data_IF_041141037820
#
_entry.id   IF_041141037820
#
_cell.length_a   1.000
_cell.length_b   1.000
_cell.length_c   1.000
_cell.angle_alpha   90.00
_cell.angle_beta   90.00
_cell.angle_gamma   90.00
#
_symmetry.space_group_name_H-M   'P 1'
#
loop_
_entity.id
_entity.type
_entity.pdbx_description
1 polymer ?
#
# COMPACT_ATOMS: atom_id res chain seq x y z
N UNK A 1 -25.06 -18.18 -7.26
CA UNK A 1 -25.62 -17.92 -5.86
C UNK A 1 -26.75 -16.32 -6.21
N UNK A 2 -27.46 -17.16 -5.70
CA UNK A 2 -28.84 -15.80 -6.35
C UNK A 2 -28.92 -14.88 -4.89
N UNK A 3 -29.24 -13.52 -5.14
CA UNK A 3 -28.96 -12.64 -4.10
C UNK A 3 -29.77 -13.24 -2.54
N UNK A 4 -30.39 -13.81 -2.46
CA UNK A 4 -31.61 -14.14 -1.32
C UNK A 4 -30.27 -15.30 -0.64
N UNK A 5 -29.91 -16.39 -1.46
CA UNK A 5 -28.99 -17.48 -0.83
C UNK A 5 -27.76 -16.46 -0.72
N UNK A 6 -26.67 -15.84 -1.03
CA UNK A 6 -25.69 -15.10 -1.13
C UNK A 6 -25.43 -14.16 0.22
N UNK A 7 -26.93 -13.12 0.75
CA UNK A 7 -27.24 -12.21 1.91
C UNK A 7 -27.02 -13.86 3.16
N UNK A 8 -27.90 -14.85 2.97
CA UNK A 8 -27.87 -15.63 4.16
C UNK A 8 -27.03 -16.51 4.38
N UNK A 9 -26.40 -16.67 3.17
CA UNK A 9 -24.97 -17.41 3.23
C UNK A 9 -23.96 -16.63 4.34
N UNK A 10 -23.61 -15.43 3.79
CA UNK A 10 -22.81 -14.11 4.36
C UNK A 10 -23.36 -14.01 6.07
N UNK A 11 -24.70 -14.23 6.45
CA UNK A 11 -25.01 -14.09 7.57
C UNK A 11 -24.83 -15.61 8.25
N UNK A 12 -24.84 -16.40 7.78
CA UNK A 12 -24.21 -17.46 8.46
C UNK A 12 -22.85 -17.60 8.27
N UNK A 13 -21.67 -17.53 7.66
CA UNK A 13 -20.73 -17.45 8.19
C UNK A 13 -20.45 -16.30 9.61
N UNK A 14 -21.20 -15.25 9.46
CA UNK A 14 -20.82 -13.57 10.20
C UNK A 14 -21.33 -14.69 11.70
N UNK A 15 -22.26 -15.09 11.89
CA UNK A 15 -22.61 -15.96 13.26
C UNK A 15 -21.83 -17.14 13.44
N UNK A 16 -21.32 -17.73 12.56
CA UNK A 16 -20.38 -18.83 12.99
C UNK A 16 -19.08 -18.46 13.50
N UNK A 17 -18.47 -17.37 12.85
CA UNK A 17 -17.27 -16.64 12.96
C UNK A 17 -17.44 -16.26 14.57
N UNK A 18 -18.48 -15.67 14.90
CA UNK A 18 -18.88 -15.08 16.04
C UNK A 18 -18.96 -15.96 17.18
N UNK A 19 -19.67 -17.28 16.93
CA UNK A 19 -19.92 -18.30 18.09
C UNK A 19 -19.05 -19.02 18.09
N UNK A 20 -17.71 -19.13 16.91
CA UNK A 20 -16.49 -20.67 16.79
C UNK A 20 -15.43 -19.97 17.05
N UNK A 21 -14.93 -18.76 16.79
CA UNK A 21 -13.86 -17.98 16.93
C UNK A 21 -13.37 -17.96 18.32
N UNK A 22 -12.10 -18.10 18.62
CA UNK A 22 -11.28 -17.57 20.13
C UNK A 22 -11.14 -16.21 20.22
N UNK A 23 -12.82 -15.58 21.30
CA UNK A 23 -12.41 -14.58 21.27
C UNK A 23 -11.13 -14.02 21.86
N UNK A 24 -10.36 -14.50 22.72
CA UNK A 24 -9.45 -14.42 23.34
C UNK A 24 -7.96 -14.09 22.27
N UNK A 25 -7.99 -14.49 21.59
CA UNK A 25 -7.33 -14.54 19.86
C UNK A 25 -7.59 -13.16 18.99
N UNK A 26 -8.90 -13.10 19.02
CA UNK A 26 -9.57 -12.53 17.66
C UNK A 26 -10.83 -11.53 18.17
N UNK A 27 -10.32 -10.49 19.56
CA UNK A 27 -11.17 -9.82 19.88
C UNK A 27 -12.30 -9.18 19.24
N UNK A 28 -11.64 -8.33 18.35
CA UNK A 28 -12.13 -7.43 17.22
C UNK A 28 -12.79 -8.21 16.02
N UNK A 29 -12.39 -9.28 15.79
CA UNK A 29 -13.02 -9.57 14.72
C UNK A 29 -14.79 -10.55 15.12
N UNK A 30 -14.49 -11.32 16.46
CA UNK A 30 -15.38 -11.90 17.15
C UNK A 30 -16.58 -10.61 17.56
N UNK A 31 -16.39 -9.45 17.40
CA UNK A 31 -17.20 -8.57 18.09
C UNK A 31 -17.63 -8.08 16.87
N UNK A 32 -17.11 -7.49 15.88
CA UNK A 32 -17.54 -7.01 14.29
C UNK A 32 -18.36 -8.17 13.53
N UNK A 33 -18.14 -9.54 13.84
CA UNK A 33 -19.05 -10.31 13.30
C UNK A 33 -20.23 -10.38 13.81
N UNK A 34 -20.51 -10.79 15.06
CA UNK A 34 -21.05 -10.19 15.54
C UNK A 34 -22.23 -9.10 15.70
N UNK A 35 -21.89 -7.95 15.62
CA UNK A 35 -22.56 -6.66 15.17
C UNK A 35 -22.99 -6.80 13.68
N UNK A 36 -21.98 -7.54 12.77
CA UNK A 36 -22.10 -7.08 11.14
C UNK A 36 -23.21 -8.32 11.50
N UNK A 37 -23.70 -9.46 11.56
CA UNK A 37 -24.88 -10.49 11.70
C UNK A 37 -25.83 -9.72 12.26
N UNK A 38 -26.00 -9.12 12.93
CA UNK A 38 -27.76 -8.27 13.31
C UNK A 38 -27.51 -7.10 12.33
N UNK A 39 -26.70 -6.61 12.33
CA UNK A 39 -26.66 -4.91 11.79
C UNK A 39 -26.51 -4.47 10.20
N UNK A 40 -25.77 -5.87 9.22
CA UNK A 40 -25.50 -5.41 7.79
C UNK A 40 -26.49 -5.46 7.27
N UNK A 41 -26.31 -3.73 6.68
CA UNK A 41 -27.14 -3.34 5.47
C UNK A 41 -26.59 -4.24 3.74
N UNK A 42 -25.47 -4.05 3.80
CA UNK A 42 -25.42 -4.65 2.44
C UNK A 42 -23.74 -5.88 2.63
N UNK A 43 -23.99 -7.24 1.96
CA UNK A 43 -23.02 -7.92 2.67
C UNK A 43 -21.67 -7.62 2.37
N UNK A 44 -20.89 -6.81 1.42
CA UNK A 44 -19.76 -6.18 1.09
C UNK A 44 -19.30 -5.45 2.53
N UNK A 45 -20.27 -4.78 3.16
CA UNK A 45 -19.68 -3.77 4.33
C UNK A 45 -19.32 -4.78 5.67
N UNK A 46 -19.76 -6.11 5.50
CA UNK A 46 -18.68 -7.35 6.50
C UNK A 46 -17.27 -7.38 6.38
N UNK A 47 -17.59 -7.94 4.96
CA UNK A 47 -16.21 -7.96 4.45
C UNK A 47 -14.87 -6.74 4.57
N UNK A 48 -15.57 -5.86 4.40
CA UNK A 48 -14.75 -4.92 4.74
C UNK A 48 -14.20 -4.47 6.08
N UNK A 49 -15.31 -4.17 6.86
CA UNK A 49 -14.92 -4.30 8.11
C UNK A 49 -14.08 -5.05 9.17
N UNK A 50 -14.21 -6.33 8.57
CA UNK A 50 -13.01 -8.16 9.10
C UNK A 50 -12.31 -7.72 8.43
N UNK A 51 -11.84 -6.96 7.59
CA UNK A 51 -10.73 -7.33 6.86
C UNK A 51 -9.48 -6.35 8.20
N UNK A 52 -10.24 -5.38 8.58
CA UNK A 52 -8.92 -5.14 9.55
C UNK A 52 -8.61 -5.33 10.90
N UNK A 53 -9.67 -5.70 11.58
CA UNK A 53 -9.13 -6.28 12.84
C UNK A 53 -8.47 -7.31 13.54
N UNK A 54 -8.30 -7.17 14.53
CA UNK A 54 -6.92 -7.84 15.00
C UNK A 54 -5.85 -7.73 14.64
N UNK A 55 -5.32 -6.60 14.19
CA UNK A 55 -4.32 -6.47 13.53
C UNK A 55 -2.81 -7.00 14.31
N UNK A 56 -2.50 -7.24 13.59
CA UNK A 56 -0.53 -7.85 13.42
C UNK A 56 -1.05 -9.09 14.07
N UNK A 57 -2.07 -10.16 13.94
CA UNK A 57 -2.28 -11.21 14.10
C UNK A 57 -2.34 -11.76 12.27
N UNK A 58 -2.33 -13.14 12.08
CA UNK A 58 -2.85 -13.87 10.87
C UNK A 58 -4.43 -13.99 10.82
N UNK A 59 -4.88 -13.65 9.84
CA UNK A 59 -6.29 -13.82 9.58
C UNK A 59 -6.95 -14.99 9.73
N UNK A 60 -8.19 -15.16 10.72
CA UNK A 60 -8.48 -16.66 11.10
C UNK A 60 -9.17 -17.16 9.89
N UNK A 61 -9.10 -18.69 9.33
CA UNK A 61 -9.46 -19.21 8.14
C UNK A 61 -10.91 -18.47 7.82
N UNK A 62 -11.66 -19.04 8.52
CA UNK A 62 -13.19 -18.70 8.55
C UNK A 62 -13.26 -17.29 7.97
N UNK A 63 -12.70 -16.27 8.23
CA UNK A 63 -12.80 -15.12 7.87
C UNK A 63 -12.36 -14.91 6.62
N UNK A 64 -10.91 -15.60 5.93
CA UNK A 64 -10.58 -15.23 4.94
C UNK A 64 -11.43 -15.75 3.87
N UNK A 65 -11.71 -17.29 4.29
CA UNK A 65 -12.97 -18.14 3.70
C UNK A 65 -14.21 -16.92 3.04
N UNK A 66 -14.73 -16.07 4.23
CA UNK A 66 -16.01 -15.20 3.73
C UNK A 66 -15.74 -14.30 2.64
N UNK A 67 -14.39 -13.67 3.07
CA UNK A 67 -13.96 -12.29 2.63
C UNK A 67 -13.81 -12.78 1.07
N UNK A 68 -12.85 -14.36 0.55
CA UNK A 68 -12.65 -14.37 -0.71
C UNK A 68 -14.23 -14.51 -1.19
N UNK A 69 -15.01 -15.26 -0.48
CA UNK A 69 -16.82 -14.93 -1.19
C UNK A 69 -17.44 -14.32 -1.42
N UNK A 70 -17.22 -13.11 -0.45
CA UNK A 70 -17.93 -12.05 -0.38
C UNK A 70 -16.79 -10.53 -1.73
N UNK A 71 -16.24 -10.99 -1.88
CA UNK A 71 -15.60 -10.17 -2.91
C UNK A 71 -15.52 -10.66 -4.12
N UNK A 72 -15.21 -12.11 -4.61
CA UNK A 72 -15.34 -12.93 -5.40
C UNK A 72 -16.96 -12.65 -5.99
N UNK A 73 -17.95 -12.75 -5.71
CA UNK A 73 -19.10 -12.30 -5.86
C UNK A 73 -19.69 -11.04 -6.16
N UNK A 74 -18.88 -9.99 -5.03
CA UNK A 74 -19.03 -8.55 -5.89
C UNK A 74 -18.46 -8.45 -7.51
N UNK A 75 -17.06 -8.93 -7.32
CA UNK A 75 -16.28 -8.83 -8.55
C UNK A 75 -16.48 -9.29 -9.65
N UNK A 76 -17.41 -10.53 -9.54
CA UNK A 76 -18.38 -11.00 -10.81
C UNK A 76 -19.09 -10.07 -11.05
N UNK A 77 -20.05 -9.15 -10.62
CA UNK A 77 -20.60 -8.01 -10.33
C UNK A 77 -20.49 -6.96 -11.20
N UNK A 78 -18.97 -6.74 -10.93
CA UNK A 78 -18.32 -5.50 -11.58
C UNK A 78 -17.94 -4.43 -10.51
N UNK A 79 -17.96 -5.13 -9.18
CA UNK A 79 -17.46 -4.08 -8.60
C UNK A 79 -15.38 -4.21 -7.96
N UNK A 80 -14.88 -3.26 -8.64
CA UNK A 80 -13.75 -3.18 -8.89
C UNK A 80 -12.90 -2.76 -7.46
N UNK A 81 -13.73 -1.97 -6.28
CA UNK A 81 -12.88 -2.38 -5.10
C UNK A 81 -12.46 -3.85 -4.65
N UNK A 82 -13.39 -4.28 -4.65
CA UNK A 82 -13.84 -5.92 -4.12
C UNK A 82 -12.63 -7.10 -4.87
N UNK A 83 -12.79 -6.48 -6.16
CA UNK A 83 -11.57 -7.04 -6.81
C UNK A 83 -10.15 -7.25 -6.75
N UNK A 84 -9.91 -5.35 -6.18
CA UNK A 84 -8.61 -5.09 -6.22
C UNK A 84 -8.26 -5.20 -4.58
N UNK A 85 -9.13 -5.65 -3.74
CA UNK A 85 -9.12 -6.20 -2.57
C UNK A 85 -8.97 -7.75 -2.28
N UNK A 86 -9.79 -8.74 -2.80
CA UNK A 86 -9.38 -9.77 -3.06
C UNK A 86 -7.91 -10.16 -4.12
N UNK A 87 -7.43 -9.08 -5.10
CA UNK A 87 -6.14 -8.73 -5.48
C UNK A 87 -5.11 -9.04 -4.37
N UNK A 88 -5.44 -8.01 -3.26
CA UNK A 88 -5.08 -7.76 -2.56
C UNK A 88 -4.58 -9.10 -1.18
N UNK A 89 -5.80 -9.34 -1.03
CA UNK A 89 -5.61 -10.58 -0.38
C UNK A 89 -4.57 -11.86 -0.70
N UNK A 90 -5.06 -12.16 -1.90
CA UNK A 90 -3.64 -12.96 -2.45
C UNK A 90 -2.43 -12.57 -2.52
N UNK A 91 -2.15 -11.45 -3.20
CA UNK A 91 -0.81 -10.71 -2.77
C UNK A 91 -0.33 -10.71 -1.67
N UNK A 92 -0.78 -10.55 -0.26
CA UNK A 92 0.00 -10.91 0.73
C UNK A 92 -0.05 -12.26 1.71
N UNK A 93 -1.32 -13.09 1.14
CA UNK A 93 -1.06 -14.52 1.24
C UNK A 93 -1.98 -14.21 2.62
N UNK A 94 -2.89 -13.31 2.79
CA UNK A 94 -4.13 -13.08 4.20
C UNK A 94 -5.55 -13.93 3.37
N UNK A 95 -5.56 -13.68 1.93
CA UNK A 95 -6.13 -15.47 1.83
C UNK A 95 -6.31 -16.84 1.70
N UNK A 96 -5.59 -17.03 2.68
CA UNK A 96 -4.44 -18.83 3.24
C UNK A 96 -3.15 -18.45 2.89
N UNK A 97 -3.32 -18.89 1.28
CA UNK A 97 -1.65 -19.18 0.52
C UNK A 97 -1.79 -17.77 -0.60
N UNK A 98 -0.35 -17.04 -0.44
CA UNK A 98 -0.30 -16.07 -1.09
C UNK A 98 0.23 -16.91 -2.35
N UNK A 99 -0.38 -15.79 -3.34
CA UNK A 99 -0.43 -16.10 -4.73
C UNK A 99 -0.69 -15.11 -5.37
N UNK A 100 0.68 -14.62 -5.95
CA UNK A 100 1.11 -13.56 -6.98
C UNK A 100 0.40 -13.46 -8.76
N UNK A 101 0.10 -14.78 -8.70
CA UNK A 101 -0.83 -14.71 -10.59
C UNK A 101 -2.36 -14.44 -9.67
N UNK A 102 -3.01 -14.75 -8.78
CA UNK A 102 -4.18 -15.11 -8.48
C UNK A 102 -4.16 -13.33 -8.43
N UNK A 103 -3.48 -12.40 -7.77
CA UNK A 103 -3.16 -11.29 -7.47
C UNK A 103 -3.73 -10.38 -8.78
N UNK A 104 -2.48 -10.62 -9.89
CA UNK A 104 -2.32 -10.16 -11.22
C UNK A 104 -3.75 -10.44 -11.81
N UNK A 105 -4.09 -11.50 -12.04
CA UNK A 105 -5.74 -11.40 -12.49
C UNK A 105 -6.45 -10.54 -11.95
N UNK A 106 -6.73 -10.65 -10.79
CA UNK A 106 -7.27 -9.88 -9.81
C UNK A 106 -7.53 -8.29 -10.40
N UNK A 107 -6.41 -7.82 -9.92
CA UNK A 107 -6.12 -6.48 -10.35
C UNK A 107 -5.94 -6.02 -11.88
N UNK A 108 -5.47 -7.09 -12.70
CA UNK A 108 -6.33 -6.79 -14.56
C UNK A 108 -7.93 -6.78 -14.92
N UNK A 109 -8.23 -7.62 -14.20
CA UNK A 109 -9.73 -6.99 -13.95
C UNK A 109 -10.08 -5.62 -13.14
N UNK A 110 -9.71 -5.77 -12.22
CA UNK A 110 -9.58 -4.55 -11.21
C UNK A 110 -9.47 -3.09 -12.18
N UNK A 111 -8.25 -2.93 -12.87
CA UNK A 111 -7.73 -1.75 -13.75
C UNK A 111 -8.67 -1.66 -15.03
N UNK A 112 -9.19 -2.58 -15.51
CA UNK A 112 -9.82 -2.87 -16.53
C UNK A 112 -11.31 -2.53 -16.43
N UNK A 113 -11.65 -2.24 -15.04
CA UNK A 113 -13.19 -1.10 -14.87
C UNK A 113 -12.64 0.05 -14.18
N UNK A 114 -11.44 0.49 -14.45
CA UNK A 114 -11.25 1.63 -14.38
C UNK A 114 -10.10 1.63 -12.70
N UNK A 115 -9.95 0.53 -12.13
CA UNK A 115 -9.61 1.10 -10.73
C UNK A 115 -7.79 1.28 -11.04
N UNK A 116 -8.01 2.88 -10.44
CA UNK A 116 -6.27 3.17 -10.16
C UNK A 116 -5.12 2.29 -9.54
N UNK A 117 -5.95 2.31 -7.83
CA UNK A 117 -5.13 1.43 -7.30
C UNK A 117 -4.67 -0.12 -7.98
N UNK A 118 -5.59 -0.70 -8.27
CA UNK A 118 -5.54 -2.10 -9.21
C UNK A 118 -4.48 -1.29 -9.97
N UNK A 119 -4.58 -0.66 -11.10
CA UNK A 119 -3.62 -0.77 -11.94
C UNK A 119 -2.05 -0.11 -11.47
N UNK A 120 -2.22 0.93 -10.34
CA UNK A 120 -0.71 1.24 -9.64
C UNK A 120 -0.25 -0.23 -9.10
N UNK A 121 -0.61 -1.07 -8.64
CA UNK A 121 -0.17 -2.29 -8.14
C UNK A 121 0.29 -3.23 -9.32
N UNK A 122 -0.46 -3.38 -10.54
CA UNK A 122 -0.19 -4.21 -11.65
C UNK A 122 1.38 -3.59 -12.49
N UNK A 123 1.63 -2.03 -11.50
CA UNK A 123 2.63 -1.89 -12.08
C UNK A 123 3.84 -2.45 -11.43
N UNK A 124 3.36 -2.07 -10.28
CA UNK A 124 4.04 -3.06 -9.14
C UNK A 124 4.61 -4.66 -9.33
N UNK A 125 3.78 -5.15 -9.95
CA UNK A 125 3.89 -6.51 -10.14
C UNK A 125 4.97 -6.87 -11.46
N UNK A 126 5.05 -5.97 -11.84
CA UNK A 126 5.69 -5.69 -13.96
C UNK A 126 7.15 -5.10 -13.50
N UNK A 127 7.10 -4.30 -12.10
CA UNK A 127 8.53 -3.65 -11.90
C UNK A 127 9.11 -4.75 -10.86
N UNK A 128 8.75 -5.48 -10.45
CA UNK A 128 9.37 -6.44 -9.25
C UNK A 128 9.23 -7.98 -10.23
N UNK A 129 8.69 -8.11 -10.49
CA UNK A 129 8.24 -9.55 -11.78
C UNK A 129 7.56 -10.52 -10.69
N UNK A 130 6.43 -9.75 -10.00
CA UNK A 130 5.43 -10.98 -9.17
C UNK A 130 4.85 -11.65 -9.94
N UNK A 131 5.20 -13.41 -10.31
CA UNK A 131 4.73 -14.14 -11.18
C UNK A 131 4.93 -13.96 -12.30
N UNK A 132 4.94 -12.32 -12.91
CA UNK A 132 5.36 -12.06 -14.20
C UNK A 132 6.63 -11.72 -14.43
N UNK A 133 6.85 -12.00 -15.58
CA UNK A 133 8.27 -11.13 -15.71
C UNK A 133 8.22 -10.04 -15.25
N UNK A 134 9.81 -9.15 -15.14
CA UNK A 134 9.76 -7.83 -14.85
C UNK A 134 10.02 -7.54 -16.25
N UNK A 135 9.18 -6.05 -16.09
CA UNK A 135 8.83 -5.15 -17.82
C UNK A 135 8.70 -3.97 -17.12
N UNK A 136 9.72 -3.19 -17.22
CA UNK A 136 9.84 -1.97 -16.22
C UNK A 136 9.03 -0.87 -17.35
N UNK A 137 8.91 -1.14 -19.11
CA UNK A 137 8.01 -0.58 -19.99
C UNK A 137 6.44 -0.48 -19.30
N UNK A 138 5.98 -1.52 -19.31
CA UNK A 138 4.82 -1.55 -18.48
C UNK A 138 4.68 -1.04 -17.06
N UNK A 139 5.56 -1.54 -16.48
CA UNK A 139 5.83 -0.81 -14.85
C UNK A 139 5.65 0.89 -15.03
N UNK A 140 6.29 1.28 -15.88
CA UNK A 140 6.12 2.88 -16.06
C UNK A 140 5.18 3.29 -16.85
N UNK A 141 4.40 2.96 -17.81
CA UNK A 141 3.15 3.10 -18.38
C UNK A 141 2.21 3.00 -17.02
N UNK A 142 2.24 1.93 -16.31
CA UNK A 142 1.15 2.05 -15.18
C UNK A 142 1.49 3.30 -14.29
N UNK A 143 2.77 3.49 -13.35
CA UNK A 143 2.95 4.43 -13.08
C UNK A 143 2.63 5.59 -13.16
N UNK A 144 3.07 6.16 -14.54
CA UNK A 144 2.57 7.49 -15.46
C UNK A 144 1.12 7.26 -14.90
N UNK A 145 0.32 6.61 -15.52
CA UNK A 145 -0.92 6.88 -15.78
C UNK A 145 -1.62 7.34 -14.66
N UNK A 146 -1.38 6.38 -13.14
CA UNK A 146 -1.43 6.62 -12.13
C UNK A 146 -1.13 8.46 -11.59
N UNK A 147 0.22 8.78 -11.62
CA UNK A 147 0.53 9.88 -11.58
C UNK A 147 0.08 11.37 -11.88
N UNK A 148 -0.54 10.92 -13.50
CA UNK A 148 -1.66 11.86 -13.87
C UNK A 148 -2.34 12.45 -13.32
N UNK A 149 -2.77 11.54 -12.81
CA UNK A 149 -4.16 11.75 -11.46
C UNK A 149 -4.00 12.11 -10.05
N UNK A 150 -2.15 12.65 -10.15
CA UNK A 150 -2.20 13.03 -9.06
C UNK A 150 -1.69 12.08 -7.78
N UNK A 151 -1.59 11.05 -7.99
CA UNK A 151 -1.31 10.02 -6.37
C UNK A 151 -0.19 9.65 -6.44
N UNK A 152 0.50 10.32 -5.30
CA UNK A 152 1.58 10.41 -4.72
C UNK A 152 2.37 9.12 -4.55
N UNK A 153 1.63 8.14 -4.65
CA UNK A 153 2.72 6.73 -5.14
C UNK A 153 3.04 6.15 -5.93
N UNK A 154 2.56 6.67 -6.98
CA UNK A 154 2.33 6.84 -7.89
C UNK A 154 3.61 7.97 -9.29
N UNK A 155 3.48 8.63 -8.67
CA UNK A 155 4.48 9.90 -8.12
C UNK A 155 5.30 9.52 -8.30
N UNK A 156 5.85 9.50 -6.77
CA UNK A 156 7.23 9.15 -6.77
C UNK A 156 7.91 8.10 -7.40
N UNK A 157 6.71 7.03 -7.58
CA UNK A 157 7.44 5.83 -8.40
C UNK A 157 8.43 5.76 -9.95
N UNK A 158 7.11 7.01 -10.65
CA UNK A 158 7.82 7.54 -11.88
C UNK A 158 9.19 7.96 -11.37
N UNK A 159 9.11 9.37 -10.20
CA UNK A 159 10.45 9.49 -9.94
C UNK A 159 11.80 9.08 -9.93
N UNK A 160 11.18 7.71 -9.15
CA UNK A 160 12.40 6.54 -9.12
C UNK A 160 12.60 5.97 -10.37
N UNK A 161 11.80 5.62 -11.58
CA UNK A 161 11.90 5.47 -12.72
C UNK A 161 13.13 6.44 -13.93
N UNK A 162 12.61 7.78 -13.51
CA UNK A 162 13.65 8.49 -13.98
C UNK A 162 14.92 8.69 -13.15
N UNK A 163 15.11 8.46 -12.06
CA UNK A 163 16.36 8.79 -11.28
C UNK A 163 17.35 7.80 -11.89
N UNK A 164 16.55 6.20 -11.96
CA UNK A 164 17.70 5.50 -11.99
C UNK A 164 17.87 4.94 -13.65
N UNK A 165 16.72 5.48 -14.07
CA UNK A 165 17.20 5.59 -16.15
C UNK A 165 16.18 4.15 -16.67
N UNK A 166 15.44 3.84 -15.57
CA UNK A 166 14.63 2.17 -15.78
C UNK A 166 13.36 2.59 -16.83
N UNK A 167 13.93 1.44 -17.87
CA UNK A 167 13.08 2.27 -18.89
C UNK A 167 13.32 3.68 -20.03
N UNK A 168 13.17 4.57 -19.06
CA UNK A 168 13.64 6.11 -19.43
C UNK A 168 15.05 5.95 -19.35
N UNK A 169 15.22 7.28 -20.12
CA UNK A 169 16.58 7.53 -19.83
C UNK A 169 16.58 8.47 -18.24
N UNK A 170 17.77 8.42 -17.30
CA UNK A 170 17.74 8.88 -16.36
C UNK A 170 17.81 10.44 -16.58
N UNK A 171 16.94 10.91 -15.60
CA UNK A 171 16.55 12.49 -15.62
C UNK A 171 16.75 12.78 -14.43
N UNK A 172 17.42 13.07 -13.48
CA UNK A 172 17.27 13.49 -12.00
C UNK A 172 16.27 14.39 -11.66
N UNK A 173 16.56 15.40 -12.44
CA UNK A 173 15.76 16.79 -12.19
C UNK A 173 14.15 16.72 -12.55
N UNK A 174 13.96 15.22 -13.49
CA UNK A 174 12.63 14.98 -13.75
C UNK A 174 11.99 14.40 -12.71
N UNK A 175 12.89 13.51 -11.88
CA UNK A 175 12.69 12.60 -10.69
C UNK A 175 12.71 13.97 -9.40
N UNK A 176 13.34 14.64 -8.87
CA UNK A 176 12.94 15.80 -8.47
C UNK A 176 11.67 16.56 -8.62
N UNK A 177 11.16 16.64 -9.49
CA UNK A 177 9.76 17.84 -9.67
C UNK A 177 8.93 16.71 -9.28
N UNK A 178 8.86 14.97 -9.65
CA UNK A 178 8.22 14.37 -9.32
C UNK A 178 7.71 13.96 -7.49
N UNK A 179 8.76 14.27 -6.97
CA UNK A 179 9.05 13.66 -6.07
C UNK A 179 8.74 14.98 -4.77
N UNK A 180 8.76 16.35 -5.44
CA UNK A 180 8.33 16.97 -4.37
C UNK A 180 6.55 17.36 -5.15
N UNK A 181 6.03 16.77 -6.48
CA UNK A 181 4.73 16.71 -6.60
C UNK A 181 3.88 15.82 -5.91
N UNK A 182 4.53 14.83 -5.47
CA UNK A 182 4.11 13.91 -4.51
C UNK A 182 3.87 14.14 -2.83
N UNK A 183 5.37 14.73 -2.69
CA UNK A 183 4.91 15.83 -1.26
C UNK A 183 3.69 16.77 -1.14
N UNK A 184 3.05 17.64 -2.30
CA UNK A 184 2.83 18.34 -2.39
C UNK A 184 1.09 17.93 -2.58
N UNK A 185 1.13 16.59 -2.92
CA UNK A 185 -0.34 15.79 -3.15
C UNK A 185 -0.87 15.17 -1.77
N UNK A 186 0.34 14.87 -1.08
CA UNK A 186 -0.36 13.88 0.11
C UNK A 186 -1.62 14.46 1.14
N UNK A 187 -2.47 13.58 0.82
CA UNK A 187 -3.16 14.04 2.01
C UNK A 187 -3.24 13.38 3.32
N UNK A 188 -3.88 13.58 4.72
CA UNK A 188 -3.15 13.09 5.57
C UNK A 188 -3.86 11.60 5.48
N UNK A 189 -4.47 10.74 5.18
CA UNK A 189 -4.46 9.51 4.29
C UNK A 189 -3.30 8.84 4.05
N UNK A 190 -2.93 9.64 2.60
CA UNK A 190 -1.90 9.29 2.02
C UNK A 190 -0.33 9.44 3.02
N UNK A 191 -0.23 10.65 3.39
CA UNK A 191 0.96 10.71 4.47
C UNK A 191 1.33 9.66 5.05
N UNK A 192 0.50 9.20 5.71
CA UNK A 192 0.49 7.54 6.73
C UNK A 192 1.07 6.41 5.82
N UNK A 193 0.24 6.45 4.47
CA UNK A 193 0.80 5.17 3.99
C UNK A 193 1.62 5.59 3.02
N UNK A 194 2.52 6.83 2.60
CA UNK A 194 3.08 6.99 1.77
C UNK A 194 4.20 8.12 1.68
N UNK A 195 3.95 8.80 2.80
CA UNK A 195 4.60 9.96 2.89
C UNK A 195 6.32 10.27 3.27
N UNK A 196 6.42 8.43 4.28
CA UNK A 196 7.53 8.26 4.46
C UNK A 196 8.69 7.90 3.88
N UNK A 197 8.05 7.46 2.50
CA UNK A 197 8.84 7.15 1.32
C UNK A 197 8.76 8.33 0.16
N UNK A 198 8.18 9.24 0.22
CA UNK A 198 8.45 10.85 0.14
C UNK A 198 9.44 11.46 0.38
N UNK A 199 9.10 11.49 1.56
CA UNK A 199 10.34 12.28 2.40
C UNK A 199 11.49 11.87 2.22
N UNK A 200 11.87 10.20 2.61
CA UNK A 200 13.34 9.58 2.51
C UNK A 200 13.77 10.35 0.83
N UNK A 201 13.43 10.02 -0.16
CA UNK A 201 13.79 10.34 -1.55
C UNK A 201 13.46 12.03 -1.71
N UNK A 202 12.94 12.59 -0.96
CA UNK A 202 13.53 14.04 -1.18
C UNK A 202 14.68 14.34 -0.62
N UNK A 203 14.91 13.62 1.13
CA UNK A 203 16.21 14.07 1.69
C UNK A 203 17.33 13.14 1.15
N UNK A 204 17.06 12.42 0.79
CA UNK A 204 18.37 11.56 -0.65
C UNK A 204 18.65 12.61 -1.43
N UNK A 205 17.48 13.35 -2.48
CA UNK A 205 17.81 14.36 -3.00
C UNK A 205 18.79 15.49 -2.68
N UNK A 206 18.10 15.84 -1.32
CA UNK A 206 18.74 16.81 -0.76
C UNK A 206 19.98 16.60 0.16
N UNK A 207 20.57 15.70 0.52
CA UNK A 207 21.65 15.22 0.93
C UNK A 207 22.67 15.15 -0.37
N UNK A 208 22.22 14.75 -1.46
CA UNK A 208 23.25 14.20 -2.21
C UNK A 208 23.40 15.15 -3.91
N UNK A 209 22.56 16.30 -3.66
CA UNK A 209 22.33 17.19 -4.79
C UNK A 209 21.57 16.61 -6.11
N UNK A 210 20.66 15.62 -6.01
CA UNK A 210 20.20 14.68 -7.11
C UNK A 210 18.89 15.57 -7.87
N UNK A 211 19.31 16.15 -9.13
CA UNK A 211 18.46 16.72 -9.58
C UNK A 211 17.98 18.18 -8.89
N UNK A 212 18.46 18.57 -7.72
CA UNK A 212 18.19 19.67 -7.03
C UNK A 212 19.82 20.45 -6.77
N UNK A 213 20.21 21.62 -6.08
CA UNK A 213 21.40 21.86 -5.33
C UNK A 213 20.89 21.18 -3.79
N UNK A 214 21.97 20.98 -3.36
CA UNK A 214 22.26 20.40 -1.98
C UNK A 214 21.87 21.26 -0.74
N UNK A 215 20.86 21.23 -0.17
CA UNK A 215 20.50 21.45 0.53
C UNK A 215 19.98 20.42 2.34
N UNK A 216 21.24 20.83 2.98
CA UNK A 216 21.26 19.66 4.65
C UNK A 216 20.32 19.74 5.05
N UNK A 217 20.33 20.75 5.44
CA UNK A 217 19.10 21.39 6.58
C UNK A 217 17.75 21.12 6.28
N UNK A 218 17.93 20.94 4.63
CA UNK A 218 16.04 20.87 4.44
C UNK A 218 16.15 18.98 4.69
N UNK A 219 17.58 18.72 4.15
CA UNK A 219 17.74 17.16 3.48
C UNK A 219 17.30 16.48 5.25
N UNK A 220 17.47 17.10 6.74
CA UNK A 220 18.18 16.49 7.82
C UNK A 220 16.19 16.74 8.40
N UNK A 221 15.50 17.29 7.84
CA UNK A 221 14.05 17.87 8.28
C UNK A 221 13.17 16.88 7.49
N UNK A 222 13.34 16.79 6.32
CA UNK A 222 12.77 16.07 5.50
C UNK A 222 12.85 14.35 5.76
N UNK A 223 14.12 14.08 6.45
CA UNK A 223 14.65 12.45 6.96
C UNK A 223 13.59 12.55 8.55
N UNK A 224 13.77 13.33 9.32
CA UNK A 224 12.82 13.70 10.46
C UNK A 224 11.14 13.25 10.58
N UNK A 225 10.87 13.72 9.09
CA UNK A 225 9.61 13.90 8.90
C UNK A 225 9.58 12.42 8.60
N UNK A 226 10.19 11.44 7.59
CA UNK A 226 10.08 10.52 7.24
C UNK A 226 9.99 9.52 8.69
N UNK A 227 10.94 10.13 9.24
CA UNK A 227 11.34 8.67 10.65
C UNK A 227 10.35 8.53 11.91
N UNK A 228 9.15 10.04 11.61
CA UNK A 228 8.18 9.88 12.30
C UNK A 228 6.86 8.96 11.74
N UNK A 229 6.79 9.25 10.36
CA UNK A 229 5.79 8.09 10.04
C UNK A 229 6.72 6.58 9.44
N UNK A 230 7.45 6.61 9.38
CA UNK A 230 8.46 4.44 9.58
C UNK A 230 7.74 4.17 11.17
N UNK A 231 7.78 5.68 12.29
CA UNK A 231 7.58 4.62 13.88
C UNK A 231 6.05 4.21 13.76
N UNK A 232 5.13 5.55 13.31
CA UNK A 232 3.73 4.92 12.73
C UNK A 232 3.46 3.86 11.85
N UNK A 233 4.25 3.56 11.03
CA UNK A 233 4.13 2.72 9.99
C UNK A 233 4.37 0.74 11.11
N UNK A 234 5.45 0.99 11.76
CA UNK A 234 5.82 0.04 12.71
C UNK A 234 4.87 -0.36 13.55
N UNK A 235 4.63 0.94 14.51
CA UNK A 235 3.30 0.01 15.91
C UNK A 235 2.17 0.03 15.07
N UNK A 236 1.68 0.49 13.55
CA UNK A 236 0.86 -0.46 13.10
C UNK A 236 0.92 -1.68 12.45
N UNK A 237 2.14 -2.32 12.93
CA UNK A 237 2.81 -3.69 12.49
C UNK A 237 3.37 -3.79 11.17
N UNK A 238 3.24 -3.24 10.41
CA UNK A 238 4.23 -3.51 8.72
C UNK A 238 5.80 -3.56 9.19
N UNK A 239 6.33 -4.89 9.34
CA UNK A 239 7.22 -5.40 9.47
C UNK A 239 8.43 -4.47 8.37
N UNK A 240 8.29 -4.20 7.14
CA UNK A 240 9.19 -4.24 6.35
C UNK A 240 9.65 -2.69 6.17
N UNK A 241 8.92 -1.63 7.02
CA UNK A 241 9.25 -0.31 7.10
C UNK A 241 10.75 -0.51 8.27
N UNK A 242 11.46 -1.48 8.32
CA UNK A 242 12.61 -1.30 9.32
C UNK A 242 13.99 -0.82 8.78
N UNK A 243 13.63 -1.59 7.65
CA UNK A 243 14.94 -1.22 6.43
C UNK A 243 14.81 0.42 6.29
N UNK A 244 14.12 1.01 6.28
CA UNK A 244 13.50 2.31 5.72
C UNK A 244 14.04 3.29 6.99
N UNK A 245 13.59 2.76 8.34
CA UNK A 245 13.47 3.51 9.34
C UNK A 245 15.29 3.21 9.52
N UNK A 246 16.01 2.52 9.56
CA UNK A 246 17.38 2.63 9.49
C UNK A 246 18.32 2.93 8.57
N UNK A 247 17.71 2.91 7.23
CA UNK A 247 18.13 4.25 6.03
C UNK A 247 18.17 5.65 6.53
N UNK A 248 17.17 6.35 7.00
CA UNK A 248 16.42 7.61 7.39
C UNK A 248 17.65 7.60 8.38
N UNK A 249 17.24 7.44 9.68
CA UNK A 249 18.47 7.12 11.11
C UNK A 249 19.86 7.89 10.09
N UNK A 250 20.73 6.64 9.39
CA UNK A 250 22.11 6.63 9.81
C UNK A 250 21.80 7.93 8.73
N UNK A 251 21.16 8.24 7.40
CA UNK A 251 21.35 9.46 6.80
C UNK A 251 21.07 11.02 7.81
N UNK A 252 20.02 10.94 8.65
CA UNK A 252 20.06 12.16 9.55
C UNK A 252 21.62 12.04 10.36
N UNK A 253 21.62 11.40 10.60
CA UNK A 253 23.73 11.11 11.24
C UNK A 253 24.37 11.74 10.37
N UNK A 254 24.53 11.13 9.01
CA UNK A 254 25.53 11.82 7.84
C UNK A 254 25.10 13.84 7.67
N UNK A 255 24.07 14.19 7.59
CA UNK A 255 23.37 15.49 7.44
C UNK A 255 24.32 16.07 8.90
N UNK A 256 23.81 15.62 9.78
CA UNK A 256 24.31 15.94 11.16
C UNK A 256 25.95 16.64 11.40
N UNK A 257 26.75 15.31 10.98
CA UNK A 257 28.07 15.56 10.31
C UNK A 257 28.61 16.72 9.34
N UNK A 258 27.59 16.38 8.15
CA UNK A 258 28.39 17.81 7.28
C UNK A 258 28.04 18.72 7.74
N UNK A 259 26.92 19.56 8.66
CA UNK A 259 26.77 20.58 8.87
C UNK A 259 26.97 21.15 9.64
N UNK A 260 27.69 20.08 10.90
CA UNK A 260 29.29 20.31 11.65
C UNK A 260 30.43 20.88 11.15
N UNK A 261 30.82 20.02 10.05
CA UNK A 261 32.09 20.18 9.44
C UNK A 261 32.01 21.47 8.58
N UNK A 262 30.81 22.05 8.52
CA UNK A 262 30.94 23.50 7.38
C UNK A 262 30.69 24.47 8.79
N UNK A 263 30.27 24.57 9.92
CA UNK A 263 30.52 25.26 10.56
C UNK A 263 31.72 26.21 10.97
N UNK A 264 32.13 27.60 10.89
CA UNK A 264 33.42 28.37 11.11
C UNK A 264 33.88 27.49 12.42
N UNK A 265 35.36 26.93 12.03
CA UNK A 265 36.05 26.89 13.29
C UNK A 265 36.55 28.11 14.79
#
# INVERSE_FOLDING_TARGET
MDPKEYRRTVLASLNAIAEELDEEQYPETVETAAWMAEYMEEPIDAAFALMDCDRGQPMAKSVADLLIMVFSYEGERGNDDALLDLGALYYDGRAGEQSYEKAVKYYERAASLGNLIALENLGYCHYYGRSIPVDHEKAFLCFVKCALTGMPNALYKAGDMYRYGQFVEKDEAAAWRLYRQAEKNLSERERRRVGADVYRRLGDCLLDGIGTEPDMDEALRMYQESEQLFYVKLRDGDPFSRSGLAHVLEMQAECRRRIEAALPQ
#
